data_IF_814646399390
#
_entry.id   IF_814646399390
#
_cell.length_a   1.000
_cell.length_b   1.000
_cell.length_c   1.000
_cell.angle_alpha   90.00
_cell.angle_beta   90.00
_cell.angle_gamma   90.00
#
_symmetry.space_group_name_H-M   'P 1'
#
loop_
_entity.id
_entity.type
_entity.pdbx_description
1 polymer ?
#
# COMPACT_ATOMS: atom_id res chain seq x y z
N UNK A 1 20.09 3.01 -63.94
CA UNK A 1 19.64 2.30 -62.56
C UNK A 1 18.86 3.43 -62.25
N UNK A 2 17.46 2.28 -61.62
CA UNK A 2 16.30 2.62 -60.60
C UNK A 2 15.48 3.70 -60.90
N UNK A 3 14.23 3.29 -60.93
CA UNK A 3 12.82 4.08 -60.96
C UNK A 3 12.13 4.50 -59.64
N UNK A 4 11.62 4.97 -59.27
CA UNK A 4 10.14 5.34 -58.65
C UNK A 4 9.74 5.46 -57.29
N UNK A 5 8.74 6.29 -56.87
CA UNK A 5 7.79 5.69 -55.80
C UNK A 5 7.98 6.51 -54.52
N UNK A 6 7.29 7.72 -54.17
CA UNK A 6 6.69 7.86 -53.38
C UNK A 6 5.38 8.59 -53.71
N UNK A 7 4.03 8.49 -53.53
CA UNK A 7 3.07 9.93 -53.79
C UNK A 7 2.52 11.03 -52.25
N UNK A 8 2.08 12.12 -52.61
CA UNK A 8 1.90 13.16 -51.89
C UNK A 8 0.76 12.76 -50.72
N UNK A 9 0.49 11.37 -50.38
CA UNK A 9 -0.84 11.36 -49.74
C UNK A 9 -0.90 11.53 -48.42
N UNK A 10 0.25 12.12 -47.44
CA UNK A 10 0.18 11.61 -46.17
C UNK A 10 0.30 12.87 -45.03
N UNK A 11 -0.17 13.71 -45.72
CA UNK A 11 -0.94 15.16 -44.74
C UNK A 11 -2.17 15.13 -44.64
N UNK A 12 -3.22 13.95 -44.26
CA UNK A 12 -4.53 14.63 -43.62
C UNK A 12 -4.27 14.88 -41.95
N UNK A 13 -5.18 15.74 -41.76
CA UNK A 13 -5.54 16.43 -40.20
C UNK A 13 -6.90 15.28 -39.68
N UNK A 14 -5.56 14.70 -38.85
CA UNK A 14 -7.29 14.14 -38.16
C UNK A 14 -7.80 14.79 -37.43
N UNK A 15 -9.15 14.80 -37.98
CA UNK A 15 -10.01 15.34 -37.49
C UNK A 15 -10.97 14.72 -36.31
N UNK A 16 -11.63 15.24 -35.03
CA UNK A 16 -11.96 14.56 -34.44
C UNK A 16 -13.28 13.64 -34.31
N UNK A 17 -13.30 12.34 -33.46
CA UNK A 17 -14.47 11.67 -33.59
C UNK A 17 -14.08 10.00 -33.85
N UNK A 18 -13.58 9.46 -33.03
CA UNK A 18 -13.72 7.95 -32.39
C UNK A 18 -13.86 7.89 -31.03
N UNK A 19 -15.35 7.64 -30.36
CA UNK A 19 -14.87 7.24 -29.27
C UNK A 19 -14.72 6.23 -29.10
N UNK A 20 -13.60 6.28 -27.59
CA UNK A 20 -12.68 5.19 -27.02
C UNK A 20 -14.12 4.74 -25.83
N UNK A 21 -14.29 3.87 -26.02
CA UNK A 21 -15.28 3.15 -25.64
C UNK A 21 -15.05 2.85 -23.79
N UNK A 22 -15.76 3.90 -23.24
CA UNK A 22 -15.08 4.18 -22.00
C UNK A 22 -15.77 2.10 -21.20
N UNK A 23 -15.51 1.41 -20.52
CA UNK A 23 -15.47 0.65 -20.01
C UNK A 23 -16.02 1.28 -18.71
N UNK A 24 -17.00 1.32 -18.96
CA UNK A 24 -18.17 2.14 -17.47
C UNK A 24 -18.09 0.74 -16.19
N UNK A 25 -16.99 1.24 -15.63
CA UNK A 25 -17.17 -0.12 -14.15
C UNK A 25 -18.60 0.28 -13.58
N UNK A 26 -19.79 -0.77 -13.77
CA UNK A 26 -20.91 -0.41 -13.45
C UNK A 26 -20.64 -0.51 -11.62
N UNK A 27 -21.29 0.11 -10.82
CA UNK A 27 -21.45 0.09 -9.49
C UNK A 27 -22.30 -1.03 -9.22
N UNK A 28 -23.08 -1.71 -9.94
CA UNK A 28 -24.14 -2.46 -9.38
C UNK A 28 -23.64 -3.72 -9.17
N UNK A 29 -22.97 -4.20 -8.71
CA UNK A 29 -22.75 -5.65 -8.91
C UNK A 29 -22.19 -6.25 -7.05
N UNK A 30 -22.13 -4.79 -6.43
CA UNK A 30 -21.57 -5.07 -4.89
C UNK A 30 -22.41 -5.81 -4.03
N UNK A 31 -23.42 -5.70 -3.81
CA UNK A 31 -24.81 -6.20 -3.10
C UNK A 31 -24.93 -7.56 -2.96
N UNK A 32 -24.29 -8.54 -2.26
CA UNK A 32 -24.66 -9.86 -1.54
C UNK A 32 -23.43 -11.00 -1.78
N UNK A 33 -22.66 -11.21 -0.47
CA UNK A 33 -23.02 -12.26 0.32
C UNK A 33 -21.59 -11.80 1.52
N UNK A 34 -22.10 -10.93 2.49
CA UNK A 34 -21.94 -11.58 4.10
C UNK A 34 -21.64 -12.53 4.33
N UNK A 35 -20.87 -13.10 4.10
CA UNK A 35 -20.54 -15.12 4.81
C UNK A 35 -19.52 -14.83 5.81
N UNK A 36 -20.36 -14.37 7.21
CA UNK A 36 -19.70 -14.81 8.27
C UNK A 36 -18.67 -15.66 8.56
N UNK A 37 -17.31 -15.73 7.82
CA UNK A 37 -16.69 -16.91 8.86
C UNK A 37 -15.97 -16.30 9.78
N UNK A 38 -16.64 -16.75 10.66
CA UNK A 38 -16.11 -16.68 12.23
C UNK A 38 -14.75 -17.56 12.34
N UNK A 39 -13.46 -16.85 11.85
CA UNK A 39 -11.82 -17.32 12.30
C UNK A 39 -12.06 -16.62 13.65
N UNK A 40 -11.52 -17.17 14.54
CA UNK A 40 -10.70 -16.05 15.63
C UNK A 40 -10.38 -14.70 15.36
N UNK A 41 -10.65 -14.22 15.76
CA UNK A 41 -10.08 -12.65 15.73
C UNK A 41 -9.24 -12.02 16.76
N UNK A 42 -8.21 -12.55 16.06
CA UNK A 42 -6.84 -11.83 16.32
C UNK A 42 -7.22 -10.42 16.67
N UNK A 43 -7.11 -9.66 17.83
CA UNK A 43 -6.72 -8.42 17.93
C UNK A 43 -5.33 -8.03 17.92
N UNK A 44 -5.55 -7.14 17.35
CA UNK A 44 -4.34 -6.45 17.50
C UNK A 44 -4.36 -4.73 18.23
N UNK A 45 -3.49 -4.16 18.53
CA UNK A 45 -3.12 -2.65 19.08
C UNK A 45 -2.88 -1.88 18.64
N UNK A 46 -2.64 -1.91 16.90
CA UNK A 46 -2.04 -0.94 16.60
C UNK A 46 -2.64 -0.86 15.22
N UNK A 47 -3.22 -1.96 14.28
CA UNK A 47 -3.87 -1.70 13.07
C UNK A 47 -4.87 -2.59 13.39
N UNK A 48 -6.02 -2.30 12.52
CA UNK A 48 -6.94 -3.14 12.13
C UNK A 48 -7.05 -4.26 10.68
N UNK A 49 -7.56 -5.12 11.06
CA UNK A 49 -7.77 -6.00 9.72
C UNK A 49 -9.58 -6.22 9.25
N UNK A 50 -9.61 -6.45 7.98
CA UNK A 50 -10.66 -6.57 7.43
C UNK A 50 -10.53 -7.80 6.13
N UNK A 51 -11.56 -8.39 5.97
CA UNK A 51 -11.33 -8.98 4.40
C UNK A 51 -12.43 -8.67 3.77
N UNK A 52 -12.35 -8.44 2.63
CA UNK A 52 -13.39 -7.76 1.68
C UNK A 52 -13.10 -8.84 0.16
N UNK A 53 -14.22 -9.54 0.59
CA UNK A 53 -13.87 -10.58 -0.77
C UNK A 53 -12.64 -11.44 -0.74
N UNK A 54 -12.19 -11.29 -1.59
CA UNK A 54 -10.57 -12.10 -2.04
C UNK A 54 -9.55 -11.06 -1.54
N UNK A 55 -10.09 -9.88 -0.87
CA UNK A 55 -8.52 -8.66 -0.51
C UNK A 55 -8.61 -8.81 1.21
N UNK A 56 -7.45 -8.96 1.45
CA UNK A 56 -6.92 -8.88 2.96
C UNK A 56 -6.48 -7.24 3.04
N UNK A 57 -7.39 -6.02 4.17
CA UNK A 57 -7.07 -4.98 4.21
C UNK A 57 -6.50 -5.00 5.99
N UNK A 58 -5.50 -3.82 5.92
CA UNK A 58 -5.03 -3.66 6.95
C UNK A 58 -4.76 -2.15 6.88
N UNK A 59 -5.57 -1.38 8.16
CA UNK A 59 -5.69 -0.02 7.98
C UNK A 59 -4.62 0.05 9.39
N UNK A 60 -3.75 1.02 9.23
CA UNK A 60 -2.86 1.47 10.29
C UNK A 60 -3.69 2.40 11.08
N UNK A 61 -3.51 1.89 12.64
CA UNK A 61 -4.81 2.44 13.77
C UNK A 61 -3.69 2.87 15.16
N UNK A 62 -2.85 4.11 14.81
CA UNK A 62 -2.32 5.09 15.63
C UNK A 62 -2.60 6.67 15.54
N UNK A 63 -3.46 6.51 15.31
CA UNK A 63 -4.57 7.96 15.03
C UNK A 63 -3.91 9.32 15.80
N UNK A 64 -3.66 9.21 16.77
CA UNK A 64 -2.94 10.26 18.00
C UNK A 64 -1.49 10.32 17.86
N UNK A 65 -0.95 9.54 16.87
CA UNK A 65 0.45 9.61 16.25
C UNK A 65 0.39 9.60 14.91
N UNK A 66 -0.52 9.82 14.19
CA UNK A 66 -0.35 10.30 12.40
C UNK A 66 0.02 9.27 12.25
N UNK A 67 -0.17 8.11 12.71
CA UNK A 67 0.09 6.37 12.03
C UNK A 67 1.76 6.21 12.41
N UNK A 68 2.76 6.78 13.24
CA UNK A 68 4.42 6.87 13.21
C UNK A 68 3.98 5.42 13.59
N UNK A 69 5.62 4.85 12.60
CA UNK A 69 5.60 3.34 12.62
C UNK A 69 6.47 3.23 13.98
N UNK A 70 6.19 2.06 14.96
CA UNK A 70 6.75 1.23 16.11
C UNK A 70 6.67 0.21 16.04
N UNK A 71 8.05 -0.60 16.56
CA UNK A 71 8.42 -2.05 16.41
C UNK A 71 7.20 -2.95 16.92
N UNK A 72 5.94 -2.22 17.59
CA UNK A 72 4.88 -3.30 17.76
C UNK A 72 3.92 -3.05 16.43
N UNK A 73 3.51 -2.43 15.82
CA UNK A 73 3.22 -1.96 15.11
C UNK A 73 3.91 -2.90 13.47
N UNK A 74 4.65 -2.89 13.58
CA UNK A 74 5.50 -3.40 12.30
C UNK A 74 5.50 -4.79 12.20
N UNK A 75 5.49 -5.83 13.90
CA UNK A 75 5.16 -6.79 14.01
C UNK A 75 3.78 -7.32 13.73
N UNK A 76 2.82 -6.51 13.99
CA UNK A 76 1.65 -6.98 13.66
C UNK A 76 0.84 -7.03 12.73
N UNK A 77 2.04 -5.81 11.26
CA UNK A 77 1.68 -5.93 10.03
C UNK A 77 2.17 -7.18 9.63
N UNK A 78 3.46 -7.31 9.84
CA UNK A 78 3.79 -8.67 9.24
C UNK A 78 3.24 -10.00 9.58
N UNK A 79 2.41 -10.03 10.96
CA UNK A 79 1.96 -11.04 10.89
C UNK A 79 0.59 -10.99 10.27
N UNK A 80 0.00 -10.24 10.18
CA UNK A 80 -1.24 -10.27 9.37
C UNK A 80 -0.90 -10.24 7.90
N UNK A 81 -0.15 -9.56 7.36
CA UNK A 81 0.53 -10.27 6.01
C UNK A 81 0.61 -11.66 6.02
N UNK A 82 1.80 -11.94 6.91
CA UNK A 82 1.84 -13.50 6.83
C UNK A 82 0.39 -14.73 7.08
N UNK A 83 -0.87 -13.92 7.55
CA UNK A 83 -1.99 -14.68 8.05
C UNK A 83 -2.70 -14.36 6.14
N UNK A 84 -2.43 -13.64 5.86
CA UNK A 84 -2.82 -13.08 4.38
C UNK A 84 -2.36 -14.02 4.04
N UNK A 85 -1.22 -14.29 3.66
CA UNK A 85 0.05 -14.96 2.38
C UNK A 85 -0.60 -16.72 2.60
N UNK A 86 -0.84 -16.76 3.93
CA UNK A 86 -1.62 -18.27 3.65
C UNK A 86 -2.73 -18.32 3.30
N UNK A 87 -3.34 -17.83 3.43
CA UNK A 87 -4.74 -17.98 3.33
C UNK A 87 -5.10 -18.09 1.31
N UNK A 88 -5.31 -19.03 0.90
CA UNK A 88 -5.74 -19.59 -0.02
C UNK A 88 -7.09 -18.77 -0.74
N UNK A 89 -7.89 -17.87 0.33
CA UNK A 89 -9.27 -17.18 -0.22
C UNK A 89 -8.75 -15.67 -0.79
N UNK A 90 -6.92 -15.27 -0.29
CA UNK A 90 -7.00 -14.09 -0.32
C UNK A 90 -5.69 -13.74 -1.58
N UNK A 91 -6.17 -12.89 -2.56
CA UNK A 91 -5.27 -12.95 -4.03
C UNK A 91 -4.46 -11.57 -3.40
N UNK A 92 -4.98 -10.79 -2.84
CA UNK A 92 -4.02 -9.69 -2.52
C UNK A 92 -4.35 -8.68 -0.96
N UNK A 93 -3.21 -8.25 -0.81
CA UNK A 93 -3.45 -7.41 0.58
C UNK A 93 -3.43 -5.67 0.05
N UNK A 94 -4.18 -5.23 0.91
CA UNK A 94 -4.24 -3.34 0.38
C UNK A 94 -3.79 -3.06 1.96
N UNK A 95 -2.31 -2.03 2.32
CA UNK A 95 -2.58 -1.81 3.41
C UNK A 95 -2.78 0.14 3.26
N UNK A 96 -3.59 0.55 4.42
CA UNK A 96 -3.72 1.95 4.42
C UNK A 96 -3.83 2.37 5.86
N UNK A 97 -4.18 4.09 5.42
CA UNK A 97 -4.34 4.84 6.80
C UNK A 97 -5.20 5.01 7.40
N UNK A 98 -5.22 6.23 7.81
CA UNK A 98 -6.74 7.77 8.03
C UNK A 98 -6.25 8.45 6.62
N UNK A 99 -7.36 9.09 6.61
CA UNK A 99 -7.93 10.35 5.78
C UNK A 99 -6.47 11.59 6.01
N UNK A 100 -5.76 11.57 6.93
CA UNK A 100 -4.97 13.17 7.48
C UNK A 100 -3.43 12.25 7.18
N UNK A 101 -3.51 10.86 7.53
CA UNK A 101 -1.74 10.49 7.15
C UNK A 101 -2.10 8.87 6.81
N UNK A 102 -1.62 8.38 5.82
CA UNK A 102 -1.31 7.13 5.91
C UNK A 102 -0.45 6.47 7.17
N UNK A 103 1.23 7.35 6.84
CA UNK A 103 2.00 6.75 8.26
C UNK A 103 3.07 8.17 7.63
N UNK A 104 2.97 8.95 9.18
CA UNK A 104 3.73 10.15 9.24
C UNK A 104 5.23 9.67 10.15
N UNK A 105 5.94 9.25 9.35
CA UNK A 105 7.59 9.03 10.05
C UNK A 105 7.49 7.73 10.89
N UNK A 106 8.79 7.16 11.50
CA UNK A 106 8.94 6.91 12.92
C UNK A 106 8.75 7.05 13.90
N UNK A 107 8.49 6.05 15.35
CA UNK A 107 8.12 6.83 16.18
C UNK A 107 9.42 7.15 16.81
N UNK A 108 9.67 8.50 17.32
CA UNK A 108 10.84 9.00 17.10
C UNK A 108 11.06 8.74 19.13
N UNK A 109 10.34 8.47 19.54
CA UNK A 109 10.35 8.28 21.01
C UNK A 109 10.86 6.50 21.55
N UNK A 110 10.35 5.80 20.52
CA UNK A 110 11.76 4.31 20.62
C UNK A 110 13.08 4.62 20.10
N UNK A 111 12.98 5.55 18.96
CA UNK A 111 14.49 6.05 18.26
C UNK A 111 15.67 6.60 19.37
N UNK A 112 14.73 7.56 20.24
CA UNK A 112 15.75 8.52 20.70
C UNK A 112 16.94 8.10 21.67
N UNK A 113 16.60 6.98 22.43
CA UNK A 113 17.28 6.33 23.07
C UNK A 113 18.82 5.41 22.75
N UNK A 114 18.39 5.07 21.66
CA UNK A 114 19.17 4.24 20.59
C UNK A 114 20.72 4.33 20.38
N UNK A 115 21.75 3.80 20.79
CA UNK A 115 22.91 3.57 21.27
C UNK A 115 23.27 2.93 19.45
N UNK A 116 24.04 3.79 18.54
CA UNK A 116 25.21 2.69 18.00
C UNK A 116 25.29 1.06 18.30
N UNK A 117 26.08 0.78 18.93
CA UNK A 117 26.45 -0.57 19.31
C UNK A 117 24.78 -1.12 19.30
N UNK A 118 24.27 -0.52 20.26
CA UNK A 118 22.73 -1.25 20.69
C UNK A 118 21.62 -1.70 19.20
N UNK A 119 21.34 -0.57 18.47
CA UNK A 119 20.83 -0.61 17.41
C UNK A 119 21.54 -1.79 16.29
N UNK A 120 23.06 -1.68 16.31
CA UNK A 120 23.72 -3.17 15.23
C UNK A 120 23.37 -4.47 15.51
N UNK A 121 23.74 -4.06 17.02
CA UNK A 121 22.98 -5.87 17.33
C UNK A 121 22.11 -6.31 17.54
N UNK A 122 20.84 -5.68 17.73
CA UNK A 122 19.51 -6.06 17.35
C UNK A 122 18.61 -5.73 16.64
N UNK A 123 19.52 -5.20 15.26
CA UNK A 123 19.32 -5.15 13.66
C UNK A 123 17.77 -4.15 13.97
N UNK A 124 17.85 -2.94 14.61
CA UNK A 124 16.41 -2.64 14.87
C UNK A 124 15.45 -2.21 14.24
N UNK A 125 15.49 -1.97 12.98
CA UNK A 125 14.47 -1.89 11.65
C UNK A 125 14.54 -3.38 10.74
N UNK A 126 15.51 -4.55 11.18
CA UNK A 126 15.66 -5.63 10.20
C UNK A 126 14.15 -6.14 9.71
N UNK A 127 13.43 -6.32 11.46
CA UNK A 127 11.76 -7.09 10.80
C UNK A 127 11.27 -6.03 9.83
N UNK A 128 10.80 -5.12 9.73
CA UNK A 128 10.43 -3.97 8.84
C UNK A 128 10.29 -5.09 6.99
N UNK A 129 11.89 -5.51 6.92
CA UNK A 129 12.05 -6.14 5.54
C UNK A 129 11.23 -7.31 5.14
N UNK A 130 10.42 -7.87 6.15
CA UNK A 130 10.25 -9.05 6.27
C UNK A 130 8.77 -8.91 5.33
N UNK A 131 8.07 -7.70 5.19
CA UNK A 131 7.00 -7.56 4.50
C UNK A 131 7.23 -7.73 3.18
N UNK A 132 8.46 -7.56 2.78
CA UNK A 132 8.93 -7.91 0.99
C UNK A 132 9.15 -9.20 0.83
N UNK A 133 9.02 -10.93 1.58
CA UNK A 133 8.53 -11.92 1.44
C UNK A 133 7.56 -12.35 1.10
N UNK A 134 6.55 -11.27 1.53
CA UNK A 134 5.06 -12.02 1.18
C UNK A 134 4.94 -12.32 -0.46
N UNK A 135 4.47 -13.37 -0.65
CA UNK A 135 4.37 -13.69 -1.98
C UNK A 135 2.94 -13.07 -2.88
N UNK A 136 1.95 -12.54 -2.03
CA UNK A 136 1.02 -12.01 -2.54
C UNK A 136 0.63 -10.79 -2.31
N UNK A 137 0.27 -10.37 -3.79
CA UNK A 137 0.58 -8.59 -3.77
C UNK A 137 0.06 -7.63 -3.28
N UNK A 138 1.40 -6.59 -2.36
CA UNK A 138 0.48 -5.48 -1.57
C UNK A 138 0.40 -4.35 -2.31
N UNK A 139 -0.85 -3.43 -1.52
CA UNK A 139 -0.99 -2.18 -2.60
C UNK A 139 -1.11 -1.23 -1.24
N UNK A 140 -0.40 -0.46 -1.33
CA UNK A 140 -0.42 1.05 -0.74
C UNK A 140 -1.14 1.53 -1.16
N UNK A 141 -2.42 1.93 -0.28
CA UNK A 141 -3.86 2.59 -0.87
C UNK A 141 -3.08 4.14 0.13
N UNK A 142 -2.75 4.91 -0.32
CA UNK A 142 -1.94 6.51 0.36
C UNK A 142 -2.68 7.73 0.04
N UNK A 143 -3.38 8.27 1.58
CA UNK A 143 -3.55 9.39 1.32
C UNK A 143 -3.16 10.02 2.73
N UNK A 144 -3.22 11.73 2.45
CA UNK A 144 -2.57 12.37 3.57
C UNK A 144 -0.97 11.98 3.43
N UNK A 145 0.05 12.29 4.46
CA UNK A 145 0.81 12.28 4.86
C UNK A 145 1.58 10.66 4.84
N UNK A 146 2.58 10.43 3.48
CA UNK A 146 3.52 9.23 4.00
C UNK A 146 5.06 9.63 3.96
N UNK A 147 5.41 9.96 5.26
CA UNK A 147 6.53 10.41 5.25
C UNK A 147 7.46 9.66 6.00
N UNK A 148 8.56 10.02 5.70
CA UNK A 148 10.11 8.94 6.55
C UNK A 148 9.94 7.60 6.25
N UNK A 149 10.02 6.95 7.25
CA UNK A 149 9.24 5.44 7.90
C UNK A 149 7.70 4.91 6.82
N UNK A 150 7.17 5.89 6.88
CA UNK A 150 5.91 5.58 5.70
C UNK A 150 5.80 5.84 4.62
N UNK A 151 6.89 6.42 4.04
CA UNK A 151 7.17 6.99 3.30
C UNK A 151 7.72 5.08 2.20
N UNK A 152 8.65 4.69 2.87
CA UNK A 152 9.08 3.11 3.32
C UNK A 152 8.63 2.31 2.92
N UNK A 153 7.68 2.53 3.92
CA UNK A 153 6.33 1.15 4.09
C UNK A 153 5.41 1.39 2.26
N UNK A 154 4.93 2.75 2.09
CA UNK A 154 4.48 2.78 0.83
C UNK A 154 5.54 2.28 -0.11
N UNK A 155 6.83 2.77 -0.18
CA UNK A 155 7.81 1.90 -1.09
C UNK A 155 8.46 0.47 -1.13
N UNK A 156 7.76 -0.40 0.15
CA UNK A 156 7.83 -1.90 0.13
C UNK A 156 6.86 -2.44 -0.53
N UNK A 157 5.63 -1.59 -0.84
CA UNK A 157 4.93 -2.24 -0.92
C UNK A 157 4.91 -2.44 -3.04
N UNK A 158 4.00 -3.24 -3.42
CA UNK A 158 4.06 -3.25 -4.98
C UNK A 158 3.28 -2.65 -5.27
N UNK A 159 2.50 -2.14 -5.16
CA UNK A 159 2.05 -1.00 -6.26
C UNK A 159 1.16 0.22 -4.87
N UNK A 160 2.04 1.48 -5.32
CA UNK A 160 1.34 2.61 -4.93
C UNK A 160 0.01 3.48 -5.29
N UNK A 161 -0.78 3.47 -4.77
CA UNK A 161 -2.26 3.88 -5.31
C UNK A 161 -2.66 5.26 -3.77
N UNK A 162 -1.87 6.51 -4.86
CA UNK A 162 -2.16 7.84 -4.40
C UNK A 162 -3.31 8.56 -4.43
N UNK A 163 -3.92 8.50 -3.49
CA UNK A 163 -4.96 9.70 -3.31
C UNK A 163 -4.24 11.17 -3.50
N UNK A 164 -5.77 12.15 -3.91
CA UNK A 164 -5.15 13.50 -4.24
C UNK A 164 -4.44 14.51 -3.37
N UNK A 165 -4.57 13.70 -1.89
CA UNK A 165 -3.61 14.48 -0.56
C UNK A 165 -2.76 13.95 -0.09
N UNK A 166 -2.11 12.59 -1.27
CA UNK A 166 -1.09 12.03 -0.40
C UNK A 166 0.04 12.75 -0.62
N UNK A 167 1.26 13.06 0.29
CA UNK A 167 2.31 13.73 0.42
C UNK A 167 3.52 12.53 0.86
N UNK A 168 4.69 12.51 -0.06
CA UNK A 168 5.19 11.68 0.23
C UNK A 168 6.98 12.46 0.62
N UNK A 169 7.75 12.26 1.41
CA UNK A 169 8.47 12.72 1.50
C UNK A 169 9.66 12.21 2.59
N UNK A 170 11.04 12.63 2.37
CA UNK A 170 12.30 12.01 3.38
C UNK A 170 12.91 12.86 4.39
N UNK A 171 11.89 13.83 5.44
CA UNK A 171 12.32 14.87 6.27
C UNK A 171 13.30 14.39 7.27
N UNK A 172 14.25 13.36 7.50
CA UNK A 172 15.01 12.79 8.04
C UNK A 172 16.27 13.69 8.09
N UNK A 173 16.75 14.63 7.63
CA UNK A 173 18.18 14.53 6.98
C UNK A 173 18.80 16.08 8.31
#
# INVERSE_FOLDING_TARGET
>A
MLRNFVSPSLIRPLSANKSIATRSFSTAFVQRQAVTSTSDEKSYAHILTETRGKVGLITLNRPKALNALCADLFTEVNDALRSYDNNENIGAVVITGSTKAFAAGADIKEMKDHTFVNTYKTNFLGHWAEMTEIKKPIIAAVNGYALGGGCELAMMCDIIYAGEKAVFGQPEI
#
